data_IF_958553305495
#
_entry.id   IF_958553305495
#
_cell.length_a   1.000
_cell.length_b   1.000
_cell.length_c   1.000
_cell.angle_alpha   90.00
_cell.angle_beta   90.00
_cell.angle_gamma   90.00
#
_symmetry.space_group_name_H-M   'P 1'
#
loop_
_entity.id
_entity.type
_entity.pdbx_description
1 polymer ?
#
# COMPACT_ATOMS: atom_id res chain seq x y z
N UNK A 1 -55.01 55.70 85.29
CA UNK A 1 -54.32 55.29 84.30
C UNK A 1 -54.57 55.06 83.10
N UNK A 2 -54.19 55.30 82.01
CA UNK A 2 -54.45 55.28 80.56
C UNK A 2 -53.02 54.22 80.14
N UNK A 3 -53.79 53.64 79.10
CA UNK A 3 -52.25 52.76 78.12
C UNK A 3 -52.69 53.24 76.71
N UNK A 4 -51.60 53.90 76.37
CA UNK A 4 -51.85 54.03 74.89
C UNK A 4 -51.18 52.65 73.91
N UNK A 5 -51.18 52.63 72.77
CA UNK A 5 -50.60 51.65 71.72
C UNK A 5 -50.59 52.40 70.32
N UNK A 6 -49.51 52.05 69.71
CA UNK A 6 -49.39 52.29 68.06
C UNK A 6 -48.60 51.34 67.87
N UNK A 7 -48.81 50.91 66.15
CA UNK A 7 -47.70 49.75 65.39
C UNK A 7 -47.34 50.55 64.45
N UNK A 8 -46.22 50.43 63.81
CA UNK A 8 -45.65 51.06 63.00
C UNK A 8 -44.92 49.74 61.88
N UNK A 9 -44.69 49.83 60.22
CA UNK A 9 -44.50 48.82 60.03
C UNK A 9 -42.95 49.51 59.70
N UNK A 10 -41.81 47.96 60.07
CA UNK A 10 -40.55 48.43 59.92
C UNK A 10 -40.06 48.00 58.34
N UNK A 11 -40.78 47.49 57.57
CA UNK A 11 -40.98 47.18 56.44
C UNK A 11 -39.77 47.82 55.54
N UNK A 12 -38.38 47.34 54.98
CA UNK A 12 -37.61 48.45 54.19
C UNK A 12 -36.78 49.48 55.03
N UNK A 13 -36.75 49.13 56.02
CA UNK A 13 -35.51 50.17 56.97
C UNK A 13 -34.21 49.01 56.59
N UNK A 14 -33.06 49.73 56.64
CA UNK A 14 -32.18 48.95 56.51
C UNK A 14 -31.32 48.29 57.92
N UNK A 15 -30.86 47.36 58.01
CA UNK A 15 -30.48 46.96 59.24
C UNK A 15 -29.74 48.39 60.07
N UNK A 16 -29.63 47.72 61.01
CA UNK A 16 -28.61 48.90 62.50
C UNK A 16 -29.28 50.12 62.11
N UNK A 17 -31.04 50.36 61.56
CA UNK A 17 -31.39 51.56 61.65
C UNK A 17 -31.85 51.70 63.28
N UNK A 18 -31.70 52.90 64.18
CA UNK A 18 -31.72 53.34 65.43
C UNK A 18 -33.50 54.22 65.35
N UNK A 19 -34.46 53.57 65.59
CA UNK A 19 -35.42 53.89 65.70
C UNK A 19 -35.67 54.47 67.15
N UNK A 20 -36.09 55.50 67.31
CA UNK A 20 -36.27 56.63 68.44
C UNK A 20 -37.81 56.99 68.77
N UNK A 21 -38.35 56.08 69.93
CA UNK A 21 -40.40 56.30 70.31
C UNK A 21 -39.92 57.05 71.04
N UNK A 22 -41.02 58.16 71.15
CA UNK A 22 -40.75 59.62 72.16
C UNK A 22 -42.71 59.38 72.39
N UNK A 23 -42.93 59.20 73.47
CA UNK A 23 -43.91 58.94 74.11
C UNK A 23 -44.09 60.57 74.96
N UNK A 24 -45.09 61.35 74.90
CA UNK A 24 -45.49 62.58 75.21
C UNK A 24 -46.73 62.46 76.14
N UNK A 25 -46.20 62.69 77.23
CA UNK A 25 -47.69 62.81 78.28
C UNK A 25 -48.04 64.33 79.17
N UNK A 26 -49.14 64.82 78.69
CA UNK A 26 -49.65 65.78 79.41
C UNK A 26 -51.10 66.06 80.59
N UNK A 27 -51.02 66.53 80.87
CA UNK A 27 -51.43 66.40 82.40
C UNK A 27 -52.65 67.61 82.33
N UNK A 28 -53.57 67.42 82.37
CA UNK A 28 -54.65 68.65 82.98
C UNK A 28 -54.05 69.89 83.14
N UNK A 29 -53.02 70.45 83.60
CA UNK A 29 -52.30 71.56 83.77
C UNK A 29 -51.11 71.89 82.88
N UNK A 30 -50.92 71.16 81.88
CA UNK A 30 -50.36 71.67 80.70
C UNK A 30 -48.94 71.06 80.96
N UNK A 31 -48.59 70.58 82.43
CA UNK A 31 -47.28 69.84 82.46
C UNK A 31 -46.97 68.67 81.35
N UNK A 32 -45.83 68.53 80.75
CA UNK A 32 -45.23 67.65 79.30
C UNK A 32 -44.46 67.06 80.31
N UNK A 33 -44.47 65.05 80.17
CA UNK A 33 -43.51 64.84 80.55
C UNK A 33 -43.28 64.05 79.37
N UNK A 34 -41.96 63.66 78.71
CA UNK A 34 -41.72 62.55 78.13
C UNK A 34 -40.71 61.75 78.42
N UNK A 35 -40.65 60.43 77.57
CA UNK A 35 -40.48 59.12 77.92
C UNK A 35 -39.76 58.69 76.31
N UNK A 36 -38.62 58.33 76.24
CA UNK A 36 -37.99 57.89 75.33
C UNK A 36 -37.12 56.44 74.99
N UNK A 37 -37.16 55.41 74.09
CA UNK A 37 -36.70 53.77 74.17
C UNK A 37 -36.24 54.03 72.14
N UNK A 38 -35.19 53.76 72.59
CA UNK A 38 -34.41 53.36 70.89
C UNK A 38 -34.71 52.03 70.88
N UNK A 39 -34.94 51.40 70.02
CA UNK A 39 -35.23 50.42 69.19
C UNK A 39 -34.22 50.03 67.51
N UNK A 40 -33.41 48.96 68.08
CA UNK A 40 -32.46 48.85 66.71
C UNK A 40 -32.86 47.92 65.79
N UNK A 41 -33.23 48.19 64.72
CA UNK A 41 -33.27 47.21 64.06
C UNK A 41 -32.57 46.11 63.48
N UNK A 42 -32.33 44.80 63.65
CA UNK A 42 -31.39 43.72 63.45
C UNK A 42 -31.41 43.57 62.44
N UNK A 43 -30.27 43.27 61.57
CA UNK A 43 -29.98 43.54 60.28
C UNK A 43 -29.82 41.88 59.93
N UNK A 44 -30.55 41.02 58.89
CA UNK A 44 -30.88 39.97 58.71
C UNK A 44 -30.32 39.17 57.21
N UNK A 45 -29.80 40.41 56.49
CA UNK A 45 -29.86 40.28 55.25
C UNK A 45 -28.21 40.26 55.29
N UNK A 46 -28.30 38.79 54.20
CA UNK A 46 -26.55 38.46 54.03
C UNK A 46 -26.17 39.33 52.58
N UNK A 47 -24.85 39.53 52.93
CA UNK A 47 -23.69 40.11 51.54
C UNK A 47 -24.39 39.46 50.27
N UNK A 48 -23.99 40.15 48.96
CA UNK A 48 -24.35 40.23 47.77
C UNK A 48 -22.93 39.75 47.66
N UNK A 49 -22.98 38.79 46.62
CA UNK A 49 -21.42 38.16 46.52
C UNK A 49 -21.71 37.89 44.84
N UNK A 50 -20.69 38.81 43.90
CA UNK A 50 -20.53 38.34 42.30
C UNK A 50 -19.27 37.93 41.91
N UNK A 51 -18.57 36.60 41.58
CA UNK A 51 -17.27 36.15 41.54
C UNK A 51 -16.89 35.87 40.12
N UNK A 52 -16.22 36.36 39.79
CA UNK A 52 -15.75 36.33 38.12
C UNK A 52 -13.95 35.90 38.17
N UNK A 53 -13.78 35.32 37.19
CA UNK A 53 -12.55 35.07 36.42
C UNK A 53 -11.98 35.73 35.67
N UNK A 54 -10.46 36.54 35.59
CA UNK A 54 -9.97 36.88 34.25
C UNK A 54 -9.87 35.97 33.38
N UNK A 55 -10.07 34.63 33.65
CA UNK A 55 -9.93 33.74 31.97
C UNK A 55 -10.98 32.85 32.03
N UNK A 56 -11.84 32.30 31.07
CA UNK A 56 -12.82 31.27 30.76
C UNK A 56 -11.64 29.69 31.01
N UNK A 57 -10.88 30.11 30.21
CA UNK A 57 -10.07 28.49 30.17
C UNK A 57 -8.96 28.26 30.12
N UNK A 58 -8.40 27.79 31.41
CA UNK A 58 -7.42 27.88 32.32
C UNK A 58 -6.07 26.98 31.70
N UNK A 59 -4.82 27.51 31.78
CA UNK A 59 -4.07 26.60 31.27
C UNK A 59 -3.11 26.04 32.67
N UNK A 60 -2.65 24.49 32.77
CA UNK A 60 -1.93 24.11 33.47
C UNK A 60 -0.47 24.94 33.60
N UNK A 61 -0.16 25.23 34.61
CA UNK A 61 1.19 26.48 35.09
C UNK A 61 0.86 28.11 34.54
N UNK A 62 -0.26 28.01 34.55
CA UNK A 62 -0.96 29.71 34.45
C UNK A 62 -1.47 30.09 35.71
N UNK A 63 -1.64 31.08 35.69
CA UNK A 63 -2.27 32.10 36.76
C UNK A 63 -3.18 32.62 36.65
N UNK A 64 -4.46 31.87 37.80
CA UNK A 64 -5.59 32.53 37.09
C UNK A 64 -6.11 33.54 38.63
N UNK A 65 -6.82 35.17 37.84
CA UNK A 65 -7.12 35.91 38.74
C UNK A 65 -8.82 35.29 39.17
N UNK A 66 -9.04 35.59 40.49
CA UNK A 66 -10.43 35.55 40.77
C UNK A 66 -10.63 36.94 41.42
N UNK A 67 -11.72 37.30 41.01
CA UNK A 67 -12.40 38.86 41.75
C UNK A 67 -14.01 38.33 42.17
N UNK A 68 -13.71 39.15 42.96
CA UNK A 68 -15.85 39.31 43.95
C UNK A 68 -15.47 40.28 44.34
N UNK A 69 -16.87 41.23 44.03
CA UNK A 69 -17.42 42.15 44.57
C UNK A 69 -18.46 42.36 45.26
N UNK A 70 -18.61 42.41 46.70
CA UNK A 70 -19.26 42.36 47.65
C UNK A 70 -19.99 43.45 47.96
N UNK A 71 -20.85 43.27 48.16
CA UNK A 71 -22.24 44.71 48.77
C UNK A 71 -23.08 44.34 49.87
N UNK A 72 -23.14 45.14 50.41
CA UNK A 72 -24.09 45.32 51.57
C UNK A 72 -24.79 46.76 52.52
N UNK A 73 -25.90 46.38 52.90
CA UNK A 73 -26.64 47.62 53.08
C UNK A 73 -26.15 48.56 54.34
N UNK A 74 -25.93 47.35 55.50
CA UNK A 74 -25.41 47.72 56.56
C UNK A 74 -23.66 48.02 56.68
N UNK A 75 -23.06 47.28 56.29
CA UNK A 75 -21.50 47.13 55.94
C UNK A 75 -21.02 45.98 56.30
N UNK A 76 -19.92 45.57 55.66
CA UNK A 76 -19.30 44.60 55.18
C UNK A 76 -18.21 44.45 56.50
N UNK A 77 -17.88 43.48 57.16
CA UNK A 77 -16.95 42.89 58.10
C UNK A 77 -15.41 42.12 57.52
N UNK A 78 -15.83 41.25 56.86
CA UNK A 78 -14.62 40.58 56.07
C UNK A 78 -15.14 39.34 55.10
N UNK A 79 -14.19 39.17 54.32
CA UNK A 79 -14.39 37.94 52.94
C UNK A 79 -13.31 36.80 53.32
N UNK A 80 -13.66 35.38 53.35
CA UNK A 80 -12.67 34.48 53.03
C UNK A 80 -12.65 33.72 51.82
N UNK A 81 -11.83 33.56 50.85
CA UNK A 81 -11.93 33.58 49.52
C UNK A 81 -10.78 31.69 50.52
N UNK A 82 -11.17 30.30 49.55
CA UNK A 82 -10.70 29.42 49.28
C UNK A 82 -10.59 28.95 47.95
N UNK A 83 -9.54 28.30 47.60
CA UNK A 83 -9.61 27.21 46.48
C UNK A 83 -8.64 25.69 46.25
N UNK A 84 -9.77 24.87 46.43
CA UNK A 84 -9.17 23.71 46.78
C UNK A 84 -8.76 23.15 45.44
N UNK A 85 -7.22 23.09 45.59
CA UNK A 85 -6.04 22.41 44.14
C UNK A 85 -5.97 20.90 44.25
N UNK A 86 -5.76 20.36 43.69
CA UNK A 86 -5.24 18.75 43.65
C UNK A 86 -4.25 18.52 45.10
N UNK A 87 -3.50 19.39 44.87
CA UNK A 87 -1.76 19.63 45.87
C UNK A 87 -2.31 20.02 47.16
N UNK A 88 -3.56 20.83 47.79
CA UNK A 88 -3.94 21.09 48.62
C UNK A 88 -4.68 22.11 48.73
N UNK A 89 -5.47 22.77 49.50
CA UNK A 89 -6.49 24.02 49.79
C UNK A 89 -5.44 25.17 49.94
N UNK A 90 -5.79 26.40 49.16
CA UNK A 90 -5.14 27.77 49.32
C UNK A 90 -6.76 28.42 50.00
N UNK A 91 -6.24 29.51 50.85
CA UNK A 91 -6.90 30.20 51.34
C UNK A 91 -6.49 31.80 51.83
N UNK A 92 -7.33 32.48 51.42
CA UNK A 92 -6.56 34.17 51.82
C UNK A 92 -8.04 35.12 52.82
N UNK A 93 -7.75 35.57 53.61
CA UNK A 93 -8.54 36.36 54.43
C UNK A 93 -8.41 38.07 54.40
N UNK A 94 -9.71 38.39 54.17
CA UNK A 94 -9.91 40.23 53.78
C UNK A 94 -10.54 40.79 55.01
N UNK A 95 -10.03 41.55 55.47
CA UNK A 95 -10.58 42.82 55.86
C UNK A 95 -11.25 43.81 55.56
N UNK A 96 -12.87 44.13 55.49
CA UNK A 96 -13.32 44.64 54.83
C UNK A 96 -14.31 46.19 55.60
N UNK A 97 -14.42 47.02 55.22
CA UNK A 97 -15.00 48.05 55.80
C UNK A 97 -15.93 48.36 54.57
N UNK A 98 -16.78 49.36 54.98
CA UNK A 98 -18.22 50.48 53.94
C UNK A 98 -19.15 49.62 53.59
N UNK A 99 -19.90 49.74 52.39
CA UNK A 99 -21.25 49.30 51.85
C UNK A 99 -20.80 48.22 50.74
N UNK A 100 -19.89 48.72 50.31
CA UNK A 100 -19.33 47.65 49.07
C UNK A 100 -17.64 47.77 49.22
N UNK A 101 -17.27 46.37 48.74
CA UNK A 101 -15.88 46.33 48.18
C UNK A 101 -15.60 44.95 47.32
N UNK A 102 -14.22 45.49 47.06
CA UNK A 102 -13.88 44.39 45.92
C UNK A 102 -12.43 43.72 46.74
N UNK A 103 -12.78 42.63 46.29
CA UNK A 103 -11.48 41.63 46.86
C UNK A 103 -11.18 40.68 45.17
N UNK A 104 -10.14 40.42 45.54
CA UNK A 104 -9.05 39.59 44.24
C UNK A 104 -7.63 39.13 44.89
N UNK A 105 -7.46 38.18 44.18
CA UNK A 105 -6.13 37.14 44.60
C UNK A 105 -5.71 36.42 43.38
N UNK A 106 -4.95 35.97 43.25
CA UNK A 106 -3.90 35.21 42.04
C UNK A 106 -3.69 34.59 42.68
N UNK A 107 -4.00 33.07 42.04
CA UNK A 107 -3.40 31.33 42.08
C UNK A 107 -2.68 30.83 40.94
N UNK A 108 -1.71 30.53 41.47
CA UNK A 108 -1.06 29.60 40.30
C UNK A 108 -1.41 28.13 39.93
N UNK A 109 -1.29 27.64 38.91
CA UNK A 109 -2.20 26.82 38.17
C UNK A 109 -0.61 25.27 38.49
N UNK A 110 0.65 25.86 38.69
CA UNK A 110 1.51 24.36 38.70
C UNK A 110 1.30 23.12 39.66
N UNK A 111 0.52 23.69 40.42
CA UNK A 111 0.07 21.90 41.36
C UNK A 111 -0.95 21.27 39.99
N UNK A 112 -1.90 21.90 39.35
CA UNK A 112 -2.73 21.15 38.85
C UNK A 112 -2.69 20.49 37.64
N UNK A 113 -3.00 19.51 37.41
CA UNK A 113 -2.82 18.56 36.23
C UNK A 113 -4.44 18.85 35.23
N UNK A 114 -3.82 19.05 33.53
CA UNK A 114 -4.84 18.97 32.95
C UNK A 114 -6.34 18.21 33.44
N UNK A 115 -7.41 18.80 32.81
CA UNK A 115 -8.84 18.59 33.32
C UNK A 115 -8.96 18.78 34.56
N UNK A 116 -8.57 19.02 35.27
CA UNK A 116 -8.60 19.40 36.88
C UNK A 116 -9.90 20.17 36.69
N UNK A 117 -10.66 20.01 37.80
CA UNK A 117 -11.48 21.60 38.34
C UNK A 117 -11.36 21.76 39.91
N UNK A 118 -11.37 23.30 39.72
CA UNK A 118 -10.77 24.18 40.50
C UNK A 118 -12.34 24.40 41.16
N UNK A 119 -12.22 24.36 42.58
CA UNK A 119 -14.02 25.30 43.07
C UNK A 119 -13.12 26.33 44.58
N UNK A 120 -13.74 27.35 43.63
CA UNK A 120 -13.28 28.99 44.36
C UNK A 120 -14.46 29.36 45.06
N UNK A 121 -13.99 29.63 46.44
CA UNK A 121 -15.41 29.43 47.15
C UNK A 121 -15.02 30.88 47.98
N UNK A 122 -15.83 32.14 47.77
CA UNK A 122 -15.88 32.57 48.81
C UNK A 122 -17.21 33.03 49.66
N UNK A 123 -16.60 33.05 51.35
CA UNK A 123 -17.76 33.44 52.25
C UNK A 123 -17.04 35.42 52.23
N UNK A 124 -18.44 36.39 52.59
CA UNK A 124 -18.43 37.34 52.75
C UNK A 124 -19.21 37.11 53.92
N UNK A 125 -18.50 38.33 55.15
CA UNK A 125 -19.62 38.38 56.12
C UNK A 125 -19.98 39.91 56.64
N UNK A 126 -21.21 40.49 56.69
CA UNK A 126 -21.35 41.99 57.04
C UNK A 126 -21.04 42.31 58.81
N UNK A 127 -21.23 43.10 59.06
CA UNK A 127 -20.93 43.74 60.43
C UNK A 127 -21.89 43.07 61.63
N UNK A 128 -23.33 42.73 60.81
CA UNK A 128 -23.96 41.80 61.89
C UNK A 128 -23.37 40.24 61.69
N UNK A 129 -22.92 39.95 61.03
CA UNK A 129 -22.27 38.99 61.71
C UNK A 129 -23.41 37.75 60.64
N UNK A 130 -24.16 38.67 59.49
CA UNK A 130 -24.35 37.31 58.31
C UNK A 130 -23.84 37.15 57.63
N UNK A 131 -23.70 36.11 56.91
CA UNK A 131 -22.81 35.04 55.92
C UNK A 131 -23.32 34.41 54.48
N UNK A 132 -22.20 35.10 53.70
CA UNK A 132 -22.91 34.57 52.23
C UNK A 132 -21.78 33.81 51.86
N UNK A 133 -22.23 32.61 51.39
CA UNK A 133 -21.38 32.03 50.33
C UNK A 133 -21.29 32.05 49.10
N UNK A 134 -20.40 32.44 47.79
CA UNK A 134 -20.34 31.82 46.76
C UNK A 134 -19.26 30.61 46.12
N UNK A 135 -19.82 30.13 45.02
CA UNK A 135 -18.86 29.07 44.29
C UNK A 135 -18.58 29.20 43.36
N UNK A 136 -17.24 29.05 42.46
CA UNK A 136 -17.50 29.46 40.91
C UNK A 136 -16.18 27.96 40.85
N UNK A 137 -16.94 27.26 39.73
CA UNK A 137 -15.91 26.32 39.07
C UNK A 137 -14.97 26.79 37.69
N UNK A 138 -14.01 25.95 37.99
CA UNK A 138 -13.06 26.88 36.65
C UNK A 138 -12.59 25.07 36.34
N UNK A 139 -12.38 24.93 34.67
CA UNK A 139 -11.85 23.39 34.39
C UNK A 139 -10.53 24.18 33.75
N UNK A 140 -9.44 23.10 33.76
CA UNK A 140 -8.29 23.57 33.29
C UNK A 140 -8.10 22.96 32.10
N UNK A 141 -7.42 23.19 30.87
CA UNK A 141 -8.20 22.77 29.65
C UNK A 141 -6.75 21.69 29.46
N UNK A 142 -6.88 20.70 28.49
CA UNK A 142 -5.83 19.61 28.27
C UNK A 142 -5.51 20.43 26.77
N UNK A 143 -4.10 20.57 27.34
CA UNK A 143 -3.35 20.95 25.50
C UNK A 143 -2.58 19.71 24.65
N UNK A 144 -2.23 19.16 25.80
CA UNK A 144 -1.20 17.79 25.43
C UNK A 144 -1.96 16.92 24.29
N UNK A 145 -1.26 17.28 23.52
CA UNK A 145 -1.36 16.08 21.99
C UNK A 145 -1.03 14.34 22.57
N UNK A 146 -1.70 13.70 21.73
CA UNK A 146 -1.59 12.40 22.00
C UNK A 146 -0.42 11.65 21.89
N UNK A 147 0.35 10.97 21.85
CA UNK A 147 1.76 10.12 21.99
C UNK A 147 1.05 9.18 20.52
N UNK A 148 1.49 9.17 19.49
CA UNK A 148 1.85 8.43 18.40
C UNK A 148 2.87 7.91 18.05
N UNK A 149 2.71 6.41 18.20
CA UNK A 149 3.86 5.53 17.57
C UNK A 149 2.92 4.17 16.48
N UNK A 150 4.05 4.36 15.44
CA UNK A 150 3.62 3.35 14.13
C UNK A 150 4.35 2.32 14.56
N UNK A 151 4.37 1.17 14.06
CA UNK A 151 5.08 -0.19 13.66
C UNK A 151 4.33 -0.78 12.53
N UNK A 152 5.78 -1.57 11.26
CA UNK A 152 5.17 -2.08 10.39
C UNK A 152 5.83 -3.89 10.12
N UNK A 153 5.32 -4.39 9.16
CA UNK A 153 5.61 -5.59 9.62
C UNK A 153 6.95 -5.70 8.67
N UNK A 154 7.57 -4.68 8.18
CA UNK A 154 8.77 -4.66 6.97
C UNK A 154 9.07 -3.20 6.80
N UNK A 155 10.61 -2.95 7.16
CA UNK A 155 10.94 -2.08 6.69
C UNK A 155 11.44 -2.18 5.01
N UNK A 156 12.04 -2.29 4.23
CA UNK A 156 11.74 -2.61 3.19
C UNK A 156 10.82 -3.55 2.20
N UNK A 157 9.89 -2.88 1.84
CA UNK A 157 8.70 -3.57 1.22
C UNK A 157 9.16 -3.53 -0.17
N UNK A 158 8.47 -5.02 -0.93
CA UNK A 158 8.41 -5.34 -2.12
C UNK A 158 7.34 -4.99 -2.83
N UNK A 159 7.16 -5.35 -4.30
CA UNK A 159 6.00 -5.03 -4.70
C UNK A 159 5.26 -6.43 -4.47
N UNK A 160 5.05 -6.92 -4.35
CA UNK A 160 5.00 -8.28 -4.06
C UNK A 160 4.20 -8.60 -2.72
N UNK A 161 4.50 -7.75 -1.89
CA UNK A 161 4.43 -7.81 -0.15
C UNK A 161 3.10 -7.45 0.15
N UNK A 162 2.11 -7.46 1.55
CA UNK A 162 1.10 -7.32 2.24
C UNK A 162 1.59 -6.46 3.17
N UNK A 163 1.81 -4.86 3.61
CA UNK A 163 2.45 -4.23 4.47
C UNK A 163 1.33 -4.13 5.38
N UNK A 164 1.46 -5.09 6.76
CA UNK A 164 0.64 -4.68 7.81
C UNK A 164 1.16 -3.41 8.38
N UNK A 165 0.13 -2.07 9.16
CA UNK A 165 1.07 -1.21 9.82
C UNK A 165 -0.33 -1.31 10.90
N UNK A 166 0.58 -0.90 12.54
CA UNK A 166 -0.06 -0.55 13.71
C UNK A 166 0.31 0.65 14.02
N UNK A 167 -0.75 1.20 14.49
CA UNK A 167 -0.44 2.28 15.30
C UNK A 167 -0.66 2.14 17.19
N UNK A 168 -0.56 2.58 18.11
CA UNK A 168 -0.64 2.45 19.88
C UNK A 168 -0.66 3.94 19.64
N UNK A 169 -1.91 4.68 19.77
CA UNK A 169 -2.14 5.80 20.53
C UNK A 169 -2.33 6.18 22.07
N UNK A 170 -2.04 6.63 22.91
CA UNK A 170 -2.28 7.06 24.02
C UNK A 170 -2.42 8.30 24.45
N UNK A 171 -3.48 8.97 25.45
CA UNK A 171 -3.19 10.11 25.54
C UNK A 171 -3.93 10.34 27.33
N UNK A 172 -3.50 11.26 28.08
CA UNK A 172 -3.52 11.36 29.55
C UNK A 172 -5.16 11.46 29.97
N UNK A 173 -5.88 11.84 28.81
CA UNK A 173 -7.06 12.69 29.83
C UNK A 173 -8.11 11.84 28.29
N UNK A 174 -7.53 11.41 27.82
CA UNK A 174 -8.62 10.31 26.45
C UNK A 174 -8.58 10.86 25.35
N UNK A 175 -8.76 9.43 24.32
CA UNK A 175 -8.70 9.52 22.86
C UNK A 175 -10.22 9.92 22.38
N UNK A 176 -10.36 10.54 20.75
CA UNK A 176 -11.40 10.64 20.24
C UNK A 176 -11.22 10.34 18.91
N UNK A 177 -10.53 9.91 18.47
CA UNK A 177 -10.42 9.36 16.85
C UNK A 177 -8.69 9.42 16.51
N UNK A 178 -8.53 8.03 15.81
CA UNK A 178 -7.41 8.27 14.89
C UNK A 178 -8.09 7.66 13.33
N UNK A 179 -6.65 8.80 12.29
CA UNK A 179 -7.07 8.45 11.20
C UNK A 179 -5.56 7.96 10.71
N UNK A 180 -5.76 6.97 9.81
CA UNK A 180 -4.96 6.37 8.74
C UNK A 180 -4.77 7.27 7.63
N UNK A 181 -4.22 7.49 7.05
CA UNK A 181 -3.56 7.94 5.51
C UNK A 181 -2.29 7.20 4.67
N UNK A 182 -2.94 7.02 3.58
CA UNK A 182 -1.44 6.26 2.79
C UNK A 182 -1.08 7.21 1.66
N UNK A 183 -0.25 7.98 1.02
CA UNK A 183 -0.26 8.40 -0.02
C UNK A 183 0.56 7.71 -1.62
N UNK A 184 -0.30 7.62 -2.00
CA UNK A 184 0.25 6.56 -3.28
C UNK A 184 1.01 7.74 -4.29
N UNK A 185 1.74 7.58 -5.26
CA UNK A 185 1.80 8.64 -6.13
C UNK A 185 0.13 8.97 -7.52
N UNK A 186 -0.36 8.04 -7.16
CA UNK A 186 -1.15 7.76 -8.01
C UNK A 186 -3.09 7.43 -7.08
N UNK A 187 -3.09 8.16 -5.74
CA UNK A 187 -3.91 8.76 -5.02
C UNK A 187 -3.88 8.52 -3.62
N UNK A 188 -4.66 8.58 -2.94
CA UNK A 188 -4.84 7.89 -1.27
C UNK A 188 -5.65 7.26 -0.61
N UNK A 189 -5.85 6.62 -0.02
CA UNK A 189 -6.25 5.32 0.66
C UNK A 189 -6.65 6.57 2.11
N UNK A 190 -8.06 6.05 2.84
CA UNK A 190 -7.94 6.46 4.22
C UNK A 190 -8.82 5.71 5.16
N UNK A 191 -8.40 5.52 6.38
CA UNK A 191 -9.10 4.36 7.23
C UNK A 191 -9.05 4.96 8.59
N UNK A 192 -10.46 5.57 9.38
CA UNK A 192 -11.38 6.25 10.03
C UNK A 192 -11.27 5.38 11.43
N UNK A 193 -10.90 6.01 12.70
CA UNK A 193 -11.29 4.64 13.76
C UNK A 193 -12.02 6.14 14.97
N UNK A 194 -12.91 5.44 16.07
CA UNK A 194 -13.12 6.17 16.55
C UNK A 194 -12.84 5.78 17.88
N UNK A 195 -12.36 6.09 18.78
CA UNK A 195 -11.48 6.08 19.88
C UNK A 195 -11.99 6.12 20.94
N UNK A 196 -11.88 5.34 22.53
CA UNK A 196 -11.95 5.69 23.86
C UNK A 196 -11.59 5.30 25.07
N UNK A 197 -11.46 5.96 25.58
CA UNK A 197 -9.89 5.05 26.81
C UNK A 197 -8.83 6.06 26.53
N UNK A 198 -7.69 6.09 27.74
CA UNK A 198 -6.86 6.84 27.35
C UNK A 198 -5.41 5.86 26.20
N UNK A 199 -5.96 4.96 26.27
CA UNK A 199 -4.88 4.16 25.36
C UNK A 199 -5.94 2.98 24.20
N UNK A 200 -4.89 3.29 22.85
CA UNK A 200 -6.19 2.42 21.91
C UNK A 200 -5.14 1.82 20.66
N UNK A 201 -4.91 1.18 20.26
CA UNK A 201 -4.49 0.72 19.46
C UNK A 201 -5.13 0.21 18.15
N UNK A 202 -4.84 0.82 17.01
CA UNK A 202 -5.41 0.89 15.36
C UNK A 202 -4.72 0.42 14.33
N UNK A 203 -5.01 -1.30 13.53
CA UNK A 203 -3.85 -1.55 12.47
C UNK A 203 -4.66 -1.96 11.48
N UNK A 204 -4.25 -1.63 9.99
CA UNK A 204 -4.67 -2.60 9.17
C UNK A 204 -3.87 -3.12 8.00
N UNK A 205 -4.23 -3.18 6.69
CA UNK A 205 -3.21 -3.94 5.75
C UNK A 205 -3.35 -3.25 4.79
N UNK A 206 -2.40 -3.30 3.74
CA UNK A 206 -2.29 -2.51 2.19
C UNK A 206 -1.40 -3.70 1.74
N UNK A 207 -2.16 -4.20 0.60
CA UNK A 207 -1.61 -4.89 -0.95
C UNK A 207 -0.63 -4.26 -1.54
N UNK A 208 0.63 -4.41 -2.15
CA UNK A 208 1.59 -3.71 -2.65
C UNK A 208 1.48 -4.18 -4.58
N UNK A 209 0.86 -5.74 -4.08
CA UNK A 209 1.07 -5.94 -5.73
C UNK A 209 0.71 -5.03 -6.83
N UNK A 210 1.28 -5.38 -8.04
CA UNK A 210 1.02 -4.05 -9.19
C UNK A 210 1.66 -3.25 -8.77
N UNK A 211 2.08 -2.57 -7.76
CA UNK A 211 2.91 -1.15 -8.21
C UNK A 211 4.26 -1.50 -8.39
N UNK A 212 4.04 0.05 -9.32
CA UNK A 212 5.80 -0.46 -9.79
C UNK A 212 7.05 -0.16 -8.57
N UNK A 213 8.16 -0.43 -9.07
CA UNK A 213 9.00 -0.62 -7.86
C UNK A 213 9.40 1.21 -8.17
N UNK A 214 10.29 1.23 -7.11
CA UNK A 214 10.26 2.89 -6.84
C UNK A 214 9.37 3.74 -6.57
N UNK A 215 7.98 3.13 -6.27
CA UNK A 215 6.78 3.77 -6.02
C UNK A 215 6.94 4.10 -4.39
N UNK A 216 7.16 5.33 -4.41
CA UNK A 216 6.96 6.24 -2.35
C UNK A 216 6.01 6.34 -2.00
N UNK A 217 5.39 5.30 -0.78
CA UNK A 217 4.59 5.67 -0.38
C UNK A 217 4.98 6.23 1.67
N UNK A 218 4.27 7.24 1.55
CA UNK A 218 3.84 7.91 2.62
C UNK A 218 2.51 7.50 3.58
N UNK A 219 2.70 6.48 4.50
CA UNK A 219 2.04 6.19 5.79
C UNK A 219 1.99 7.28 6.92
N UNK A 220 0.62 7.93 6.92
CA UNK A 220 0.85 9.20 8.07
C UNK A 220 -0.68 8.64 9.36
N UNK A 221 -0.20 8.24 10.80
CA UNK A 221 -1.10 7.94 11.25
C UNK A 221 -1.71 9.42 11.91
N UNK A 222 -2.76 10.11 11.97
CA UNK A 222 -3.40 11.18 13.03
C UNK A 222 -4.15 10.57 14.26
N UNK A 223 -3.65 10.81 15.17
CA UNK A 223 -4.63 10.85 16.68
C UNK A 223 -5.39 12.19 17.10
N UNK A 224 -6.14 12.26 17.64
CA UNK A 224 -7.29 13.55 17.90
C UNK A 224 -7.35 12.65 19.61
N UNK A 225 -7.67 13.40 20.81
CA UNK A 225 -8.12 13.40 21.92
C UNK A 225 -9.75 13.98 21.99
N UNK A 226 -10.01 14.31 23.32
CA UNK A 226 -11.18 14.35 23.36
C UNK A 226 -11.06 15.92 23.72
N UNK A 227 -9.95 16.60 23.87
CA UNK A 227 -9.98 18.22 23.78
C UNK A 227 -9.62 18.80 22.34
N UNK A 228 -9.41 17.49 21.06
CA UNK A 228 -9.33 18.23 19.97
C UNK A 228 -7.44 18.41 20.04
N UNK A 229 -6.95 18.22 20.62
CA UNK A 229 -5.31 17.81 20.10
C UNK A 229 -4.89 16.97 19.05
N UNK A 230 -4.37 17.24 18.07
CA UNK A 230 -3.98 16.45 17.13
C UNK A 230 -2.51 15.99 17.01
N UNK A 231 -1.97 15.05 16.56
CA UNK A 231 -0.86 14.57 16.35
C UNK A 231 -1.10 13.58 15.42
N UNK A 232 0.44 13.55 15.00
CA UNK A 232 0.64 12.69 13.97
C UNK A 232 1.67 11.92 13.65
N UNK A 233 2.36 11.26 13.14
CA UNK A 233 2.98 10.14 12.51
C UNK A 233 3.37 9.93 11.38
N UNK A 234 4.60 9.97 10.89
CA UNK A 234 4.30 9.48 9.13
C UNK A 234 5.65 8.60 8.99
N UNK A 235 5.99 7.80 8.20
CA UNK A 235 6.81 6.82 7.67
C UNK A 235 6.55 6.80 6.25
N UNK A 236 7.99 6.82 5.52
CA UNK A 236 7.64 6.58 4.05
C UNK A 236 8.70 5.60 4.27
N UNK A 237 8.15 4.82 2.90
CA UNK A 237 8.95 3.59 2.19
C UNK A 237 9.02 3.86 0.61
N UNK A 238 9.96 3.41 0.05
CA UNK A 238 10.17 3.54 -0.94
C UNK A 238 10.00 1.83 -1.36
N UNK A 239 9.27 1.36 -2.40
CA UNK A 239 9.05 -0.19 -2.87
C UNK A 239 9.82 -0.65 -3.74
N UNK A 240 10.63 -1.77 -3.33
CA UNK A 240 11.83 -2.45 -3.93
C UNK A 240 10.81 -3.26 -5.26
N UNK A 241 11.40 -3.50 -6.58
CA UNK A 241 10.79 -4.60 -7.57
C UNK A 241 11.71 -5.66 -7.67
N UNK A 242 11.14 -6.39 -7.91
CA UNK A 242 11.19 -7.97 -7.36
C UNK A 242 10.59 -8.85 -9.31
N UNK A 243 9.85 -7.63 -9.70
CA UNK A 243 9.15 -8.75 -10.89
C UNK A 243 9.79 -8.74 -11.69
N UNK A 244 9.98 -9.91 -12.41
CA UNK A 244 10.81 -10.26 -13.68
C UNK A 244 9.89 -9.89 -14.61
N UNK A 245 10.62 -9.14 -16.05
CA UNK A 245 10.20 -8.72 -17.10
C UNK A 245 9.31 -9.85 -17.44
N UNK A 246 8.26 -9.66 -18.39
CA UNK A 246 7.78 -10.56 -19.17
C UNK A 246 8.32 -10.49 -20.89
N UNK A 247 7.99 -11.69 -21.24
CA UNK A 247 9.01 -11.63 -22.85
C UNK A 247 8.16 -12.50 -23.69
N UNK A 248 7.39 -12.19 -24.26
CA UNK A 248 6.74 -13.02 -25.19
C UNK A 248 7.63 -13.34 -26.37
N UNK A 249 7.76 -14.32 -27.34
CA UNK A 249 8.44 -14.67 -28.52
C UNK A 249 8.32 -15.30 -29.75
N UNK A 250 8.38 -14.70 -30.80
CA UNK A 250 7.71 -15.59 -32.03
C UNK A 250 8.39 -15.50 -33.32
N UNK A 251 8.46 -16.36 -34.12
CA UNK A 251 9.29 -16.71 -35.32
C UNK A 251 8.21 -16.43 -36.37
N UNK A 252 8.68 -15.31 -37.60
CA UNK A 252 8.08 -15.46 -38.99
C UNK A 252 7.86 -16.37 -39.46
N UNK A 253 8.48 -17.72 -39.05
CA UNK A 253 8.31 -19.17 -40.49
C UNK A 253 7.79 -20.17 -39.35
N UNK A 254 7.00 -20.79 -39.97
CA UNK A 254 6.65 -22.26 -38.70
C UNK A 254 7.49 -23.77 -39.24
N UNK A 255 8.24 -23.52 -40.40
CA UNK A 255 8.72 -24.30 -41.29
C UNK A 255 10.24 -23.71 -41.78
N UNK A 256 11.42 -23.92 -41.09
CA UNK A 256 12.88 -23.21 -41.49
C UNK A 256 13.00 -24.41 -42.40
N UNK A 257 13.70 -24.35 -43.33
CA UNK A 257 14.51 -24.49 -44.26
C UNK A 257 16.11 -24.05 -44.27
N UNK A 258 17.04 -25.26 -44.70
CA UNK A 258 18.59 -24.62 -45.01
C UNK A 258 18.16 -23.50 -45.97
N UNK A 259 19.76 -23.00 -45.68
CA UNK A 259 19.66 -21.47 -46.60
C UNK A 259 18.75 -20.73 -45.88
N UNK A 260 17.84 -20.84 -45.65
CA UNK A 260 16.65 -19.15 -45.80
C UNK A 260 17.13 -18.27 -44.70
N UNK A 261 16.33 -16.72 -44.08
CA UNK A 261 16.28 -16.54 -42.81
C UNK A 261 15.11 -16.84 -42.16
N UNK A 262 15.88 -16.58 -40.70
CA UNK A 262 14.68 -16.68 -39.91
C UNK A 262 14.76 -15.41 -39.10
N UNK A 263 13.27 -14.78 -39.09
CA UNK A 263 13.19 -13.75 -37.85
C UNK A 263 12.38 -13.91 -36.36
N UNK A 264 13.45 -13.86 -35.74
CA UNK A 264 13.11 -13.89 -34.26
C UNK A 264 12.63 -12.13 -33.42
N UNK A 265 11.06 -12.33 -33.15
CA UNK A 265 11.23 -11.46 -32.63
C UNK A 265 10.88 -11.32 -30.95
N UNK A 266 10.73 -10.31 -30.34
CA UNK A 266 10.74 -10.65 -28.67
C UNK A 266 9.92 -9.40 -28.08
N UNK A 267 8.43 -9.21 -27.90
CA UNK A 267 8.07 -8.23 -27.02
C UNK A 267 8.04 -8.58 -25.67
N UNK A 268 9.12 -7.33 -24.95
CA UNK A 268 9.35 -7.55 -23.67
C UNK A 268 8.24 -5.99 -22.86
N UNK A 269 7.90 -6.87 -21.77
CA UNK A 269 7.23 -5.75 -20.98
C UNK A 269 7.30 -5.80 -19.72
N UNK A 270 7.72 -4.83 -18.70
CA UNK A 270 7.86 -4.73 -17.54
C UNK A 270 7.43 -3.63 -16.58
N UNK A 271 7.02 -3.47 -15.66
CA UNK A 271 5.64 -2.46 -14.83
C UNK A 271 6.65 -0.93 -14.23
N UNK A 272 8.07 -1.64 -14.03
CA UNK A 272 8.74 -0.65 -13.32
C UNK A 272 9.83 -0.09 -14.63
N UNK A 273 10.67 -0.57 -15.61
CA UNK A 273 10.69 -0.70 -16.56
C UNK A 273 12.02 -1.51 -17.16
N UNK A 274 12.76 -1.57 -18.69
CA UNK A 274 13.13 -2.34 -18.81
C UNK A 274 14.87 -1.37 -19.66
N UNK A 275 15.87 -2.19 -18.55
CA UNK A 275 17.19 -2.14 -19.22
C UNK A 275 17.82 -2.20 -20.04
N UNK A 276 17.89 -3.71 -20.50
CA UNK A 276 18.30 -4.29 -21.69
C UNK A 276 17.77 -5.57 -22.20
N UNK A 277 18.16 -6.22 -23.06
CA UNK A 277 18.05 -7.59 -23.55
C UNK A 277 18.90 -8.10 -24.34
N UNK A 278 19.51 -9.64 -24.04
CA UNK A 278 20.40 -10.13 -24.82
C UNK A 278 19.97 -11.15 -25.35
N UNK A 279 20.00 -11.68 -26.67
CA UNK A 279 19.87 -12.48 -27.95
C UNK A 279 20.67 -13.42 -28.15
N UNK A 280 20.42 -14.60 -27.72
CA UNK A 280 21.38 -15.31 -28.39
C UNK A 280 20.78 -17.07 -29.01
N UNK A 281 22.03 -17.36 -30.48
CA UNK A 281 21.15 -18.27 -30.81
C UNK A 281 22.65 -19.93 -31.12
N UNK A 282 22.36 -20.45 -30.72
CA UNK A 282 23.38 -21.76 -30.90
C UNK A 282 22.64 -22.10 -32.54
N UNK A 283 23.95 -22.26 -32.74
CA UNK A 283 24.11 -22.73 -34.40
C UNK A 283 25.12 -24.43 -34.65
N UNK A 284 24.89 -24.81 -34.96
CA UNK A 284 26.01 -25.94 -35.22
C UNK A 284 27.56 -25.84 -35.32
N UNK A 285 27.60 -24.64 -36.13
CA UNK A 285 28.78 -23.79 -36.10
C UNK A 285 29.43 -22.86 -35.47
N UNK A 286 28.87 -22.67 -34.20
CA UNK A 286 29.05 -21.91 -33.45
C UNK A 286 27.92 -21.28 -32.02
N UNK A 287 27.74 -20.07 -31.84
CA UNK A 287 26.70 -19.32 -31.14
C UNK A 287 26.74 -17.70 -31.52
N UNK A 288 25.74 -17.82 -31.91
CA UNK A 288 25.54 -16.03 -32.81
C UNK A 288 24.80 -15.40 -31.45
N UNK A 289 25.27 -14.00 -30.72
CA UNK A 289 24.46 -12.89 -29.77
C UNK A 289 24.11 -11.77 -30.33
N UNK A 290 23.72 -10.91 -29.97
CA UNK A 290 22.99 -9.21 -29.98
C UNK A 290 22.39 -8.93 -28.56
N UNK A 291 23.17 -7.64 -28.37
CA UNK A 291 22.21 -6.96 -27.21
C UNK A 291 22.19 -5.79 -27.59
N UNK A 292 20.77 -5.38 -26.77
CA UNK A 292 19.97 -4.51 -27.00
C UNK A 292 19.56 -3.53 -25.81
N UNK A 293 19.82 -2.09 -25.69
CA UNK A 293 20.26 -1.58 -25.30
C UNK A 293 18.16 -0.94 -24.79
N UNK A 294 17.33 -1.14 -23.94
CA UNK A 294 15.82 -1.16 -24.03
C UNK A 294 15.75 0.74 -22.98
N UNK A 295 14.74 0.71 -22.80
CA UNK A 295 14.27 1.75 -22.17
C UNK A 295 12.65 1.94 -22.04
N UNK A 296 11.94 2.48 -20.98
CA UNK A 296 10.39 2.53 -20.69
C UNK A 296 10.04 1.37 -20.51
N UNK A 297 8.53 0.92 -20.33
CA UNK A 297 8.12 -0.45 -19.66
C UNK A 297 7.67 -1.18 -20.83
N UNK A 298 8.24 -0.87 -22.01
CA UNK A 298 7.55 -1.84 -23.22
C UNK A 298 8.56 -1.56 -24.27
N UNK A 299 9.20 -2.77 -25.14
CA UNK A 299 10.08 -2.78 -25.80
C UNK A 299 9.81 -4.04 -26.86
N UNK A 300 9.98 -3.92 -28.20
CA UNK A 300 10.47 -4.98 -29.35
C UNK A 300 11.78 -5.05 -29.44
N UNK A 301 12.11 -6.49 -29.95
CA UNK A 301 13.26 -6.27 -30.16
C UNK A 301 13.14 -7.69 -31.75
N UNK A 302 13.82 -7.31 -32.47
CA UNK A 302 14.22 -8.41 -34.04
C UNK A 302 15.35 -8.65 -33.81
N UNK A 303 15.77 -9.65 -34.63
CA UNK A 303 16.86 -10.69 -35.03
C UNK A 303 16.56 -11.35 -36.74
N UNK A 304 17.23 -10.90 -37.27
CA UNK A 304 17.32 -12.12 -38.22
C UNK A 304 18.54 -13.00 -38.08
N UNK A 305 18.67 -14.14 -38.76
CA UNK A 305 19.48 -15.44 -38.54
C UNK A 305 19.46 -15.85 -39.84
N UNK A 306 20.77 -15.86 -40.33
CA UNK A 306 20.75 -17.13 -41.85
C UNK A 306 21.06 -18.42 -41.12
N UNK A 307 20.15 -19.39 -41.77
CA UNK A 307 20.67 -21.22 -41.81
C UNK A 307 21.40 -21.40 -42.49
N UNK A 308 22.24 -20.67 -43.27
CA UNK A 308 22.97 -21.21 -44.26
C UNK A 308 24.24 -22.34 -43.55
N UNK A 309 24.37 -22.14 -42.40
CA UNK A 309 25.82 -23.16 -41.41
C UNK A 309 24.41 -24.37 -40.82
N UNK A 310 23.49 -24.13 -40.85
CA UNK A 310 22.84 -25.12 -40.37
C UNK A 310 22.75 -26.21 -41.42
N UNK A 311 22.81 -27.65 -40.99
CA UNK A 311 22.64 -28.27 -41.33
C UNK A 311 21.17 -29.06 -41.48
N UNK A 312 20.56 -29.93 -41.97
CA UNK A 312 19.16 -30.57 -42.21
C UNK A 312 18.52 -31.24 -40.92
N UNK A 313 17.76 -30.87 -40.60
CA UNK A 313 17.05 -31.71 -39.36
C UNK A 313 18.02 -30.87 -37.75
N UNK A 314 18.88 -29.93 -38.03
CA UNK A 314 19.47 -29.35 -37.02
C UNK A 314 17.75 -28.20 -36.01
N UNK A 315 18.28 -28.38 -34.63
CA UNK A 315 17.19 -28.00 -33.82
C UNK A 315 18.07 -27.00 -33.12
N UNK A 316 17.48 -25.61 -33.79
CA UNK A 316 17.99 -24.11 -33.19
C UNK A 316 17.48 -23.70 -31.60
N UNK A 317 18.22 -23.41 -30.23
CA UNK A 317 17.49 -22.96 -30.04
C UNK A 317 18.06 -20.77 -29.75
N UNK A 318 17.02 -20.75 -29.81
CA UNK A 318 16.87 -18.85 -29.72
C UNK A 318 16.53 -18.79 -28.45
N UNK A 319 17.42 -18.26 -27.60
CA UNK A 319 16.79 -17.51 -25.74
C UNK A 319 17.53 -16.23 -25.77
N UNK A 320 16.38 -15.77 -25.36
CA UNK A 320 16.90 -14.19 -24.54
C UNK A 320 16.70 -13.98 -23.06
N UNK A 321 17.59 -13.11 -22.81
CA UNK A 321 17.67 -12.41 -21.69
C UNK A 321 17.21 -11.43 -21.20
N UNK A 322 16.39 -10.90 -20.92
CA UNK A 322 15.67 -9.38 -20.64
C UNK A 322 15.47 -9.04 -18.97
N UNK A 323 16.37 -7.63 -18.78
CA UNK A 323 16.94 -7.20 -17.51
C UNK A 323 16.18 -6.02 -17.44
N UNK A 324 15.28 -5.59 -16.40
CA UNK A 324 14.77 -4.84 -15.92
C UNK A 324 15.65 -3.46 -15.62
N UNK A 325 15.48 -2.12 -14.44
CA UNK A 325 15.87 -0.97 -14.23
C UNK A 325 16.07 -1.89 -12.44
N UNK A 326 15.87 -2.76 -12.13
CA UNK A 326 15.93 -2.99 -11.14
C UNK A 326 16.80 -4.40 -11.07
N UNK A 327 17.24 -4.76 -12.10
CA UNK A 327 18.41 -5.83 -12.29
C UNK A 327 17.57 -6.77 -11.94
N UNK A 328 16.49 -7.53 -12.24
CA UNK A 328 15.43 -8.43 -12.54
C UNK A 328 15.92 -9.38 -13.82
N UNK A 329 15.95 -10.23 -14.30
CA UNK A 329 16.56 -11.06 -15.52
C UNK A 329 15.56 -12.21 -15.43
N UNK A 330 14.68 -11.91 -16.47
CA UNK A 330 13.79 -13.16 -17.55
C UNK A 330 14.37 -13.64 -18.63
N UNK A 331 14.63 -15.04 -18.18
CA UNK A 331 15.25 -16.12 -19.87
C UNK A 331 13.68 -16.77 -20.06
N UNK A 332 13.78 -16.50 -21.43
CA UNK A 332 13.24 -17.23 -22.48
C UNK A 332 13.60 -18.11 -23.33
N UNK A 333 13.41 -18.96 -23.55
CA UNK A 333 14.04 -20.18 -25.23
C UNK A 333 13.11 -20.63 -26.08
N UNK A 334 12.96 -20.40 -27.05
CA UNK A 334 12.18 -21.13 -27.92
C UNK A 334 12.73 -22.16 -29.16
N UNK A 335 13.11 -23.47 -29.28
CA UNK A 335 13.31 -24.32 -29.74
C UNK A 335 12.78 -23.75 -32.09
N UNK A 336 13.43 -24.12 -32.74
CA UNK A 336 13.16 -24.09 -34.05
C UNK A 336 13.80 -25.20 -34.76
N UNK A 337 13.00 -25.59 -35.28
CA UNK A 337 13.71 -26.99 -36.34
C UNK A 337 14.06 -26.77 -37.77
N UNK A 338 14.75 -27.15 -38.52
CA UNK A 338 14.91 -26.75 -39.15
C UNK A 338 14.67 -28.01 -40.81
N UNK A 339 13.94 -28.13 -41.51
CA UNK A 339 13.20 -29.04 -41.96
C UNK A 339 14.37 -29.79 -43.45
N UNK A 340 14.60 -30.75 -43.17
CA UNK A 340 15.13 -31.64 -44.42
C UNK A 340 14.10 -31.64 -45.70
N UNK A 341 14.77 -30.89 -46.80
CA UNK A 341 13.86 -30.62 -48.30
C UNK A 341 14.72 -31.29 -49.53
N UNK A 342 16.23 -32.22 -49.26
CA UNK A 342 17.09 -32.56 -50.07
C UNK A 342 16.72 -34.12 -50.04
N UNK A 343 16.42 -34.33 -51.18
CA UNK A 343 16.25 -35.88 -51.71
C UNK A 343 17.59 -36.65 -51.69
N UNK A 344 17.26 -37.91 -51.37
CA UNK A 344 18.31 -39.03 -51.25
C UNK A 344 18.94 -38.73 -52.54
N UNK A 345 20.05 -39.28 -52.25
CA UNK A 345 21.30 -39.40 -53.76
C UNK A 345 21.18 -41.15 -53.91
N UNK A 346 21.07 -40.92 -54.96
CA UNK A 346 20.39 -42.57 -55.53
C UNK A 346 21.64 -42.73 -56.88
N UNK A 347 22.61 -43.66 -56.47
CA UNK A 347 23.93 -44.07 -57.50
C UNK A 347 23.33 -45.57 -57.63
N UNK A 348 23.09 -46.17 -59.07
CA UNK A 348 22.97 -47.65 -59.58
C UNK A 348 23.99 -47.92 -60.20
N UNK A 349 24.17 -49.53 -60.11
CA UNK A 349 25.32 -50.19 -60.84
C UNK A 349 24.51 -51.30 -61.64
N UNK A 350 25.10 -52.11 -62.23
CA UNK A 350 25.20 -53.36 -62.70
C UNK A 350 26.12 -54.25 -62.40
N UNK A 351 26.08 -55.54 -62.77
CA UNK A 351 27.17 -56.31 -62.67
C UNK A 351 27.97 -56.98 -63.62
N UNK A 352 26.57 -56.35 -64.49
CA UNK A 352 27.23 -57.16 -66.16
C UNK A 352 26.77 -56.04 -66.92
N UNK A 353 27.75 -55.39 -67.85
CA UNK A 353 27.75 -54.32 -68.71
C UNK A 353 27.23 -54.68 -70.13
N UNK A 354 26.96 -55.71 -70.98
CA UNK A 354 26.67 -56.50 -71.48
C UNK A 354 25.74 -57.67 -71.94
N UNK A 355 24.70 -57.70 -71.15
CA UNK A 355 24.33 -59.06 -71.07
C UNK A 355 23.57 -59.82 -71.92
N UNK A 356 23.60 -61.28 -72.14
CA UNK A 356 22.58 -62.22 -72.73
C UNK A 356 21.30 -62.21 -71.92
N UNK A 357 20.36 -63.04 -72.99
CA UNK A 357 19.34 -63.67 -73.38
C UNK A 357 19.42 -64.48 -72.00
N UNK A 358 18.24 -64.70 -70.63
CA UNK A 358 18.67 -65.60 -69.77
C UNK A 358 19.77 -65.56 -68.93
N UNK A 359 20.81 -63.97 -68.94
CA UNK A 359 21.95 -63.53 -67.85
C UNK A 359 20.81 -63.26 -66.62
N UNK A 360 21.40 -63.46 -65.34
CA UNK A 360 20.85 -63.04 -64.10
C UNK A 360 21.85 -62.25 -63.94
N UNK A 361 21.13 -60.93 -63.90
CA UNK A 361 21.63 -59.26 -63.63
C UNK A 361 21.30 -58.87 -62.16
N UNK A 362 22.41 -58.61 -61.54
CA UNK A 362 22.18 -57.53 -59.66
C UNK A 362 22.48 -56.30 -60.64
N UNK A 363 21.01 -55.75 -60.11
CA UNK A 363 21.16 -54.44 -59.89
C UNK A 363 21.29 -53.87 -58.67
N UNK A 364 22.26 -52.92 -58.62
CA UNK A 364 22.33 -52.40 -57.12
C UNK A 364 22.24 -50.96 -57.32
N UNK A 365 21.85 -50.72 -55.85
CA UNK A 365 21.62 -48.85 -55.88
C UNK A 365 22.46 -48.72 -54.05
N UNK A 366 23.29 -47.55 -54.55
CA UNK A 366 23.52 -46.95 -53.21
C UNK A 366 23.24 -45.81 -53.12
N UNK A 367 22.93 -45.36 -51.82
CA UNK A 367 21.32 -44.39 -51.45
C UNK A 367 22.33 -43.97 -50.59
N UNK A 368 21.97 -42.52 -50.52
CA UNK A 368 22.54 -41.62 -49.53
C UNK A 368 21.92 -40.31 -48.99
N UNK A 369 21.65 -40.13 -47.64
CA UNK A 369 21.13 -38.86 -47.23
C UNK A 369 21.23 -38.72 -46.00
N UNK A 370 21.63 -37.10 -45.81
CA UNK A 370 22.04 -36.44 -44.38
C UNK A 370 20.55 -36.60 -43.32
N UNK A 371 19.83 -36.13 -43.69
CA UNK A 371 18.72 -36.55 -42.91
C UNK A 371 18.25 -37.67 -42.92
N UNK A 372 18.75 -38.66 -43.42
CA UNK A 372 18.12 -40.32 -43.17
C UNK A 372 17.07 -40.60 -43.79
N UNK A 373 17.44 -42.14 -43.92
CA UNK A 373 16.36 -42.92 -45.74
C UNK A 373 15.54 -43.43 -44.60
N UNK A 374 14.19 -43.66 -45.25
CA UNK A 374 12.78 -44.36 -45.33
C UNK A 374 13.23 -45.71 -45.66
N UNK A 375 12.62 -45.68 -47.07
CA UNK A 375 12.64 -46.58 -48.05
C UNK A 375 13.23 -46.54 -49.30
N UNK A 376 13.28 -47.56 -49.76
CA UNK A 376 13.70 -46.97 -51.14
C UNK A 376 12.48 -48.46 -51.99
N UNK A 377 12.47 -48.46 -53.49
CA UNK A 377 11.74 -49.99 -54.08
C UNK A 377 12.85 -49.66 -55.66
N UNK A 378 12.92 -50.61 -56.18
CA UNK A 378 13.02 -50.98 -57.83
C UNK A 378 12.36 -51.64 -57.95
N UNK A 379 12.08 -50.87 -59.52
CA UNK A 379 10.77 -51.29 -60.52
C UNK A 379 11.77 -51.38 -61.81
N UNK A 380 10.74 -52.65 -62.34
CA UNK A 380 11.65 -52.82 -63.56
C UNK A 380 10.62 -53.52 -64.60
N UNK A 381 10.50 -53.35 -65.95
CA UNK A 381 9.83 -54.15 -67.18
C UNK A 381 10.11 -55.53 -67.96
N UNK A 382 10.46 -56.36 -67.46
CA UNK A 382 10.45 -57.13 -68.59
C UNK A 382 9.23 -57.96 -69.23
N UNK A 383 9.33 -58.02 -70.51
CA UNK A 383 8.64 -59.05 -71.46
C UNK A 383 7.18 -58.21 -71.19
N UNK A 384 6.72 -56.88 -70.21
CA UNK A 384 5.60 -56.57 -70.19
C UNK A 384 4.85 -56.66 -68.95
N UNK A 385 5.93 -57.62 -68.38
CA UNK A 385 6.04 -57.67 -66.79
C UNK A 385 6.42 -56.98 -65.64
N UNK A 386 5.59 -56.48 -65.07
CA UNK A 386 6.45 -55.19 -64.13
C UNK A 386 6.66 -55.50 -62.63
N UNK A 387 7.61 -55.47 -62.49
CA UNK A 387 8.21 -55.73 -60.81
C UNK A 387 8.76 -55.06 -59.77
N UNK A 388 7.77 -54.52 -58.88
CA UNK A 388 8.30 -53.75 -57.79
C UNK A 388 9.15 -54.69 -56.64
N UNK A 389 10.36 -54.42 -55.81
CA UNK A 389 10.55 -54.58 -55.12
C UNK A 389 10.98 -53.82 -53.69
N UNK A 390 10.61 -53.75 -52.44
CA UNK A 390 10.38 -52.78 -51.45
C UNK A 390 11.55 -52.86 -50.64
N UNK A 391 12.05 -52.06 -49.92
CA UNK A 391 13.21 -52.13 -49.28
C UNK A 391 12.51 -51.52 -48.26
N UNK A 392 12.77 -51.61 -47.01
CA UNK A 392 12.68 -50.48 -45.65
C UNK A 392 13.80 -50.41 -45.16
N UNK A 393 14.36 -49.11 -45.33
CA UNK A 393 15.93 -48.44 -44.94
C UNK A 393 15.67 -47.59 -43.37
N UNK A 394 16.88 -47.57 -43.44
CA UNK A 394 17.37 -46.94 -41.77
C UNK A 394 18.68 -46.06 -41.97
N UNK A 395 19.01 -44.97 -41.23
CA UNK A 395 20.39 -44.21 -41.31
C UNK A 395 20.62 -43.46 -42.28
N UNK A 396 21.72 -42.93 -42.19
CA UNK A 396 22.26 -42.33 -43.77
C UNK A 396 23.03 -43.00 -44.75
N UNK A 397 23.10 -44.43 -44.75
CA UNK A 397 23.68 -44.48 -46.24
C UNK A 397 23.25 -45.84 -46.37
N UNK A 398 22.39 -46.67 -47.24
CA UNK A 398 22.19 -47.78 -47.69
C UNK A 398 22.55 -48.49 -48.78
N UNK A 399 22.62 -49.87 -48.93
CA UNK A 399 22.94 -50.52 -49.98
C UNK A 399 21.68 -51.36 -49.87
N UNK A 400 21.12 -51.49 -51.30
CA UNK A 400 19.63 -52.51 -52.24
C UNK A 400 20.62 -52.92 -52.67
N UNK A 401 19.99 -54.56 -53.47
CA UNK A 401 20.43 -54.81 -54.52
C UNK A 401 19.08 -56.38 -54.74
N UNK A 402 18.99 -56.46 -56.49
CA UNK A 402 17.98 -57.30 -56.66
C UNK A 402 18.53 -58.06 -57.72
N UNK A 403 18.45 -59.46 -57.79
CA UNK A 403 19.02 -60.08 -58.82
C UNK A 403 17.45 -60.80 -59.77
N UNK A 404 17.70 -60.56 -61.23
CA UNK A 404 16.33 -60.63 -62.03
C UNK A 404 16.97 -61.67 -63.08
N UNK A 405 16.41 -62.98 -63.61
CA UNK A 405 16.57 -62.86 -65.05
C UNK A 405 16.26 -62.63 -66.35
N UNK A 406 16.83 -62.03 -67.41
CA UNK A 406 16.38 -61.47 -67.91
C UNK A 406 16.05 -62.54 -69.38
N UNK A 407 14.48 -62.92 -68.79
CA UNK A 407 13.23 -63.69 -69.67
C UNK A 407 12.41 -62.72 -70.55
N UNK A 408 13.51 -62.28 -72.09
CA UNK A 408 12.81 -61.42 -72.78
C UNK A 408 13.46 -62.57 -74.59
N UNK A 409 12.84 -61.63 -75.64
CA UNK A 409 13.08 -62.35 -77.06
C UNK A 409 14.47 -61.00 -77.25
N UNK A 410 15.39 -61.86 -78.01
CA UNK A 410 16.87 -60.70 -78.45
C UNK A 410 16.09 -59.03 -79.27
N UNK A 411 17.17 -58.86 -78.05
CA UNK A 411 17.23 -57.03 -78.47
C UNK A 411 16.01 -56.10 -77.29
N UNK A 412 15.88 -56.72 -76.74
CA UNK A 412 15.05 -56.37 -75.75
C UNK A 412 15.68 -55.15 -74.69
N UNK A 413 15.18 -53.72 -73.85
CA UNK A 413 15.36 -52.87 -73.18
C UNK A 413 14.54 -52.68 -72.55
N UNK A 414 15.61 -52.72 -70.91
CA UNK A 414 14.79 -52.86 -69.99
C UNK A 414 15.23 -51.80 -69.10
N UNK A 415 13.99 -51.25 -68.41
CA UNK A 415 14.15 -49.77 -67.85
C UNK A 415 14.46 -50.74 -66.16
N UNK A 416 15.47 -50.82 -65.66
CA UNK A 416 15.65 -50.65 -64.21
C UNK A 416 15.50 -48.76 -63.75
N UNK A 417 14.16 -48.90 -62.59
CA UNK A 417 14.14 -47.62 -61.78
C UNK A 417 14.44 -47.52 -60.78
N UNK A 418 15.29 -46.81 -59.86
CA UNK A 418 15.30 -46.96 -58.42
C UNK A 418 14.83 -45.60 -57.74
N UNK A 419 13.83 -45.83 -56.94
CA UNK A 419 13.27 -44.67 -55.94
C UNK A 419 13.78 -45.00 -54.48
N UNK A 420 14.04 -43.65 -54.26
CA UNK A 420 14.73 -43.48 -52.69
C UNK A 420 13.56 -42.60 -52.18
N UNK A 421 12.95 -43.01 -50.93
CA UNK A 421 12.68 -41.93 -49.78
C UNK A 421 13.37 -41.81 -48.81
N UNK A 422 13.57 -40.70 -47.65
CA UNK A 422 13.64 -40.14 -46.61
C UNK A 422 13.02 -40.16 -45.91
N UNK A 423 13.13 -40.05 -44.83
CA UNK A 423 12.14 -39.82 -43.28
C UNK A 423 11.57 -38.53 -43.30
N UNK A 424 11.76 -37.48 -44.16
CA UNK A 424 11.23 -36.26 -44.57
C UNK A 424 10.34 -36.32 -45.71
N UNK A 425 10.11 -37.59 -46.37
CA UNK A 425 9.40 -38.07 -47.27
C UNK A 425 9.96 -37.30 -48.53
N UNK A 426 10.94 -36.49 -48.62
CA UNK A 426 11.34 -35.97 -50.05
C UNK A 426 11.84 -37.45 -50.91
N UNK A 427 11.56 -37.35 -52.19
CA UNK A 427 11.87 -38.43 -53.17
C UNK A 427 12.73 -38.25 -53.90
N UNK A 428 14.10 -39.65 -54.48
CA UNK A 428 14.59 -39.56 -55.80
C UNK A 428 14.38 -41.09 -56.53
N UNK A 429 14.00 -40.48 -57.58
CA UNK A 429 14.52 -41.88 -58.78
C UNK A 429 16.12 -41.44 -59.65
N UNK A 430 16.13 -43.08 -59.84
CA UNK A 430 17.10 -42.75 -60.83
C UNK A 430 16.84 -43.98 -61.77
N UNK A 431 17.16 -43.91 -63.20
CA UNK A 431 16.88 -44.75 -64.27
C UNK A 431 18.03 -45.29 -64.85
N UNK A 432 18.16 -46.53 -64.97
CA UNK A 432 19.07 -47.31 -66.00
C UNK A 432 18.31 -47.85 -66.82
N UNK A 433 19.15 -47.69 -68.33
CA UNK A 433 18.61 -48.93 -69.35
C UNK A 433 19.57 -50.03 -69.47
N UNK A 434 19.08 -50.94 -69.33
CA UNK A 434 20.26 -52.21 -69.83
C UNK A 434 19.76 -52.63 -71.50
N UNK A 435 20.40 -53.15 -71.95
CA UNK A 435 19.97 -53.77 -73.53
C UNK A 435 20.59 -55.23 -73.91
N UNK A 436 19.67 -56.38 -73.73
CA UNK A 436 20.22 -57.65 -73.93
C UNK A 436 20.02 -57.66 -75.74
#
# INVERSE_FOLDING_TARGET
SAQVSNTTNLYGLPGGTVLNFTLYATDVSNNVKQNSTLLTISDAITPVVNSTFNVSNALVNSFVNYTANITDETGLLSANWTVNLSTGKIFANYTLSGTAAQVSNSTSLSGCVETCVLNFTIYATDTSNNVKQNSTLLTVSDVTPPVVNTTFNTTSPRNIDVINFTGNVTDGNGLLSANWTINFTTGKMFMNYSLSGTSAQVSNTTNLYGLPGGTVLNFTLYATDVSNNVKQNSTVFTIADVIVPVVNTTFNITNAIVNSFVNYTANITDETGLLSANWTVNLSTGKIFANYTLSGTSAQISNATSLSSCAETCVLNFTIYATDTSNNVRQNSTLLAVSDITPPVVNTTFNVTAPAVNDVINFTGNITDAGGLLSANITYNISGIITKVNFSLSGTSAQISNATRLECTETCVINFTMYATDISNNVRQNSTLITV
#
